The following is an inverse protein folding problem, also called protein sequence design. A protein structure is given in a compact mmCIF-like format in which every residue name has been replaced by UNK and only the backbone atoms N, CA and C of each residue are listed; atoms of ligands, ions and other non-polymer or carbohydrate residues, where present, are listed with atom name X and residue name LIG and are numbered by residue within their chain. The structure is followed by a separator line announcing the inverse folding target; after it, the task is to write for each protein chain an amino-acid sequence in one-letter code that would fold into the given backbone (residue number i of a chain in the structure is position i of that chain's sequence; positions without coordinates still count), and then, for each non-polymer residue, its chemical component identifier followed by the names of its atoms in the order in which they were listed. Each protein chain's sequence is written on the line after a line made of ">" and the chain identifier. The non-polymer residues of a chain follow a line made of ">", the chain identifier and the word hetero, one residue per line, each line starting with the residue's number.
data_IF_456000691123
#
_entry.id   IF_456000691123
#
_cell.length_a   1.000
_cell.length_b   1.000
_cell.length_c   1.000
_cell.angle_alpha   90.00
_cell.angle_beta   90.00
_cell.angle_gamma   90.00
#
_symmetry.space_group_name_H-M   'P 1'
#
loop_
_entity.id
_entity.type
_entity.pdbx_description
1 polymer ?
#
# COMPACT_ATOMS: atom_id res chain seq x y z
N UNK A 1 12.63 0.19 7.78
CA UNK A 1 12.06 -0.81 7.50
C UNK A 1 11.55 -1.02 5.73
N UNK A 2 12.34 -1.94 5.18
CA UNK A 2 11.87 -1.76 3.51
C UNK A 2 10.72 -2.31 3.03
N UNK A 3 9.86 -2.51 3.88
CA UNK A 3 8.51 -3.35 3.50
C UNK A 3 7.57 -2.43 3.19
N UNK A 4 7.71 -1.29 4.45
CA UNK A 4 6.63 0.00 4.16
C UNK A 4 6.41 0.67 2.82
N UNK A 5 7.35 0.84 2.43
CA UNK A 5 7.10 1.50 1.00
C UNK A 5 6.88 0.46 -0.65
N UNK A 6 6.50 -1.06 -0.38
CA UNK A 6 6.36 -1.65 -1.35
C UNK A 6 4.73 -1.93 -1.76
N UNK A 7 4.56 -1.23 -2.91
CA UNK A 7 2.84 -1.57 -3.08
C UNK A 7 2.54 -3.13 -3.26
N UNK A 8 1.86 -3.69 -2.25
CA UNK A 8 1.71 -4.88 -2.32
C UNK A 8 0.05 -5.25 -2.20
N UNK A 9 -0.04 -5.47 -3.43
CA UNK A 9 -1.98 -6.34 -3.96
C UNK A 9 -2.63 -7.05 -2.59
N UNK A 10 -3.54 -6.37 -2.28
CA UNK A 10 -4.60 -6.96 -0.87
C UNK A 10 -4.24 -6.32 0.13
N UNK A 11 -3.25 -5.56 0.54
CA UNK A 11 -2.62 -4.69 1.85
C UNK A 11 -3.30 -3.62 1.76
N UNK A 12 -3.38 -3.24 2.98
CA UNK A 12 -3.83 -1.80 3.09
C UNK A 12 -2.70 -1.01 3.88
N UNK A 13 -2.99 0.29 3.72
CA UNK A 13 -1.65 1.19 4.06
C UNK A 13 -2.36 2.72 4.31
N UNK A 14 -2.33 3.44 5.22
CA UNK A 14 -2.91 4.51 5.88
C UNK A 14 -1.47 5.82 5.22
N UNK A 15 -2.43 6.87 4.61
CA UNK A 15 -1.65 7.91 4.42
C UNK A 15 -1.49 8.59 5.33
N UNK A 16 -0.63 9.89 5.49
CA UNK A 16 -0.47 10.91 6.68
C UNK A 16 -1.68 11.48 7.25
N UNK A 17 -2.84 11.63 6.57
CA UNK A 17 -4.26 12.45 6.79
C UNK A 17 -4.81 11.12 7.34
N UNK A 18 -4.30 9.85 7.67
CA UNK A 18 -5.54 8.50 8.46
C UNK A 18 -6.22 8.26 7.25
N UNK A 19 -6.44 8.15 6.02
CA UNK A 19 -7.29 7.65 5.13
C UNK A 19 -6.31 6.11 4.64
N UNK A 20 -7.40 4.88 4.89
CA UNK A 20 -7.07 3.95 4.53
C UNK A 20 -6.89 3.41 3.11
N UNK A 21 -5.80 3.09 2.36
CA UNK A 21 -6.03 3.21 0.98
C UNK A 21 -5.29 1.22 0.72
N UNK A 22 -6.28 0.62 0.26
CA UNK A 22 -5.84 -0.28 -0.50
C UNK A 22 -4.96 -0.66 -2.19
N UNK A 23 -4.05 -1.31 -1.99
CA UNK A 23 -3.09 -1.40 -3.72
C UNK A 23 -4.33 -2.65 -3.81
N UNK A 24 -5.12 -2.84 -4.76
CA UNK A 24 -5.55 -3.71 -5.54
C UNK A 24 -4.66 -4.33 -6.79
N UNK A 25 -3.71 -3.51 -7.44
CA UNK A 25 -2.75 -4.14 -8.39
C UNK A 25 -1.61 -3.37 -8.99
N UNK A 26 -1.20 -4.37 -9.23
CA UNK A 26 0.50 -3.60 -9.91
C UNK A 26 0.43 -4.12 -11.56
N UNK A 27 0.05 -2.67 -12.18
CA UNK A 27 0.06 -2.87 -13.63
C UNK A 27 1.84 -2.95 -14.34
N UNK A 28 1.66 -4.33 -15.50
CA UNK A 28 3.09 -3.62 -15.75
C UNK A 28 2.74 -3.59 -17.13
N UNK A 29 3.97 -2.80 -17.93
CA UNK A 29 3.66 -2.65 -19.29
C UNK A 29 5.41 -3.38 -19.96
N UNK A 30 5.50 -4.54 -19.99
CA UNK A 30 6.36 -5.41 -20.29
C UNK A 30 6.94 -5.60 -19.25
N UNK A 31 8.59 -5.33 -18.80
CA UNK A 31 8.78 -5.55 -17.75
C UNK A 31 8.99 -4.01 -16.50
N UNK A 32 8.71 -3.60 -16.98
CA UNK A 32 8.15 -2.17 -16.33
C UNK A 32 7.18 -1.91 -15.87
N UNK A 33 7.14 -1.63 -13.97
CA UNK A 33 5.95 -1.14 -14.10
C UNK A 33 5.18 -0.13 -14.38
N UNK A 34 3.84 0.03 -14.96
CA UNK A 34 3.39 1.19 -15.13
C UNK A 34 2.63 1.92 -14.07
N UNK A 35 1.75 1.56 -13.66
CA UNK A 35 0.57 1.97 -12.60
C UNK A 35 0.43 0.88 -11.29
N UNK A 36 0.19 1.49 -10.02
CA UNK A 36 -0.46 1.05 -9.42
C UNK A 36 -2.06 1.56 -8.88
N UNK A 37 -2.91 0.32 -8.65
CA UNK A 37 -4.03 0.48 -8.79
C UNK A 37 -4.70 0.51 -7.26
N UNK A 38 -5.38 1.33 -7.00
CA UNK A 38 -5.74 2.03 -5.41
C UNK A 38 -7.27 2.12 -5.25
N UNK A 39 -7.20 1.76 -4.18
CA UNK A 39 -8.98 1.91 -3.57
C UNK A 39 -9.10 2.48 -2.34
N UNK A 40 -9.52 3.30 -1.93
CA UNK A 40 -9.70 4.28 -0.59
C UNK A 40 -10.80 3.80 -0.38
N UNK A 41 -10.98 3.75 1.00
CA UNK A 41 -11.91 3.04 2.14
C UNK A 41 -13.57 3.85 1.77
N UNK A 42 -13.73 5.25 1.37
CA UNK A 42 -14.70 5.51 0.54
C UNK A 42 -14.81 5.08 -0.38
N UNK A 43 -14.59 4.19 -1.30
CA UNK A 43 -14.81 3.53 -2.75
C UNK A 43 -14.14 4.29 -3.54
N UNK A 44 -13.26 5.74 -3.46
CA UNK A 44 -12.81 6.47 -4.62
C UNK A 44 -11.60 5.12 -5.34
N UNK A 45 -10.97 5.31 -6.03
CA UNK A 45 -10.47 4.52 -7.46
C UNK A 45 -9.92 5.29 -7.66
N UNK A 46 -7.99 4.74 -7.53
CA UNK A 46 -7.20 6.00 -8.40
C UNK A 46 -6.35 5.08 -9.24
N UNK A 47 -5.34 5.55 -9.73
CA UNK A 47 -4.07 5.27 -10.16
C UNK A 47 -2.81 5.77 -10.49
N UNK A 48 -2.01 5.43 -9.76
CA UNK A 48 -0.38 6.14 -9.71
C UNK A 48 0.64 5.18 -10.44
N UNK A 49 1.57 6.06 -10.94
CA UNK A 49 2.88 5.48 -10.37
C UNK A 49 3.57 5.24 -9.86
N UNK A 50 5.12 4.99 -9.84
CA UNK A 50 5.70 4.36 -8.87
C UNK A 50 6.30 5.75 -8.07
N UNK A 51 6.60 7.00 -9.12
CA UNK A 51 6.93 8.31 -8.16
C UNK A 51 6.05 8.96 -7.35
N UNK A 52 4.27 8.81 -8.13
CA UNK A 52 3.09 8.81 -7.18
C UNK A 52 2.86 8.03 -5.67
N UNK A 53 3.17 6.87 -5.86
CA UNK A 53 2.81 6.24 -4.84
C UNK A 53 4.33 6.87 -3.88
N UNK A 54 5.01 7.00 -3.66
CA UNK A 54 6.13 7.07 -3.18
C UNK A 54 5.71 8.85 -2.45
N UNK A 55 4.90 9.38 -3.23
CA UNK A 55 4.37 10.75 -2.87
C UNK A 55 3.14 10.98 -1.67
N UNK A 56 2.66 9.42 -1.88
CA UNK A 56 1.38 9.11 -0.86
C UNK A 56 2.02 9.41 0.73
N UNK A 57 3.11 8.96 0.98
CA UNK A 57 3.93 8.65 2.39
C UNK A 57 3.10 7.58 3.03
N UNK A 58 2.72 6.46 2.44
CA UNK A 58 2.09 5.59 3.15
C UNK A 58 2.93 4.52 3.83
N UNK A 59 2.44 4.44 5.06
CA UNK A 59 2.46 3.35 6.13
C UNK A 59 1.77 2.26 6.33
N UNK A 60 2.35 0.79 5.80
CA UNK A 60 1.74 -0.63 6.19
C UNK A 60 0.33 -0.66 7.41
N UNK A 61 -0.34 -0.96 6.80
CA UNK A 61 -1.62 -1.18 8.08
C UNK A 61 -2.28 -2.67 7.32
N UNK A 62 -1.29 -3.20 8.03
CA UNK A 62 -1.98 -4.41 7.56
C UNK A 62 -2.07 -5.45 9.10
N UNK A 63 -3.31 -5.94 9.49
CA UNK A 63 -3.66 -6.59 10.26
C UNK A 63 -2.86 -8.08 10.47
N UNK A 64 -2.40 -8.63 9.66
CA UNK A 64 -1.28 -9.74 9.45
C UNK A 64 0.12 -9.34 10.04
N UNK A 65 0.18 -7.96 9.94
CA UNK A 65 1.64 -8.10 10.24
C UNK A 65 2.02 -7.36 11.51
N UNK A 66 0.11 -6.75 12.25
CA UNK A 66 0.31 -6.72 14.14
C UNK A 66 0.27 -7.50 14.55
N UNK A 67 -0.43 -8.83 14.22
CA UNK A 67 -0.34 -10.08 14.80
C UNK A 67 1.30 -10.79 15.43
N UNK A 68 1.94 -10.59 14.15
CA UNK A 68 3.32 -11.09 14.33
C UNK A 68 4.23 -10.19 14.93
N UNK A 69 4.49 -9.31 15.06
CA UNK A 69 5.03 -8.20 15.72
C UNK A 69 4.94 -8.70 18.03
N UNK A 70 3.11 -8.63 17.78
CA UNK A 70 2.99 -8.71 19.06
C UNK A 70 3.57 -10.47 19.36
N UNK A 71 3.62 -10.79 18.37
CA UNK A 71 4.10 -12.76 19.10
C UNK A 71 5.57 -12.43 19.65
N UNK A 72 6.29 -11.75 19.29
CA UNK A 72 8.17 -11.17 19.04
C UNK A 72 7.74 -10.55 20.92
N UNK A 73 7.22 -9.83 21.22
CA UNK A 73 7.58 -9.34 22.22
C UNK A 73 6.82 -9.87 23.96
N UNK A 74 6.53 -11.11 23.73
CA UNK A 74 6.01 -12.38 25.05
C UNK A 74 7.26 -13.40 24.97
#
# INVERSE_FOLDING_TARGET
>A
MLLQHKPIPGYWYTNIVGQLVQVRAIVYSGARLSSIALEYANGKRDFVDLDGWYYLDLSIHSPRLERRERVRDL
#
